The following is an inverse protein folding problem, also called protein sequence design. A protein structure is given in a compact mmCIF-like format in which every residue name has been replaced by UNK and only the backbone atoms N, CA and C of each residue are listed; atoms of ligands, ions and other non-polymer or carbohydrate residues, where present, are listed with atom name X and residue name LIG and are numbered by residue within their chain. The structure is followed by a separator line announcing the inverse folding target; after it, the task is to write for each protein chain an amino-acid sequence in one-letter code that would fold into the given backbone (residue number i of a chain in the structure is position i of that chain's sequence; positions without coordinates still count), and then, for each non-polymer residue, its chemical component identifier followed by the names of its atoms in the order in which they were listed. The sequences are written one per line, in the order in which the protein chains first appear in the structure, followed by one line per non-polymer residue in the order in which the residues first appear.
data_IF_427802324807
#
_entry.id   IF_427802324807
#
_cell.length_a   1.000
_cell.length_b   1.000
_cell.length_c   1.000
_cell.angle_alpha   90.00
_cell.angle_beta   90.00
_cell.angle_gamma   90.00
#
_symmetry.space_group_name_H-M   'P 1'
#
loop_
_entity.id
_entity.type
_entity.pdbx_description
1 polymer ?
#
# COMPACT_ATOMS: atom_id res chain seq x y z
N UNK A 1 3.82 -17.10 -5.46
CA UNK A 1 4.38 -18.13 -5.39
C UNK A 1 5.79 -17.90 -6.06
N UNK A 2 6.85 -18.08 -4.99
CA UNK A 2 8.37 -17.62 -5.66
C UNK A 2 9.05 -18.72 -5.15
N UNK A 3 9.72 -19.60 -6.13
CA UNK A 3 10.12 -20.84 -6.17
C UNK A 3 9.65 -22.25 -5.96
N UNK A 4 8.15 -21.93 -5.82
CA UNK A 4 7.62 -22.91 -5.60
C UNK A 4 6.58 -23.04 -3.96
N UNK A 5 7.46 -21.99 -3.26
CA UNK A 5 6.99 -21.19 -1.79
C UNK A 5 6.06 -20.11 -1.90
N UNK A 6 5.02 -20.11 -1.13
CA UNK A 6 4.21 -19.13 -0.69
C UNK A 6 5.15 -18.23 0.09
N UNK A 7 4.83 -16.82 -0.48
CA UNK A 7 5.99 -15.63 0.25
C UNK A 7 5.48 -15.73 2.38
N UNK A 8 4.43 -16.08 2.94
CA UNK A 8 4.10 -16.39 4.17
C UNK A 8 5.47 -17.53 4.48
N UNK A 9 5.92 -18.32 4.07
CA UNK A 9 6.77 -19.15 4.23
C UNK A 9 8.35 -18.70 4.58
N UNK A 10 7.92 -17.74 3.70
CA UNK A 10 9.76 -16.99 3.90
C UNK A 10 9.91 -16.23 5.17
N UNK A 11 9.13 -15.54 5.16
CA UNK A 11 8.59 -14.45 6.07
C UNK A 11 8.25 -15.15 7.69
N UNK A 12 7.70 -16.14 7.87
CA UNK A 12 7.51 -17.42 8.98
C UNK A 12 9.14 -17.56 9.22
N UNK A 13 9.93 -18.36 8.40
CA UNK A 13 11.18 -18.47 8.52
C UNK A 13 12.20 -17.33 9.47
N UNK A 14 11.48 -15.79 8.61
CA UNK A 14 12.57 -14.90 8.89
C UNK A 14 12.39 -14.70 10.45
N UNK A 15 11.07 -14.52 10.61
CA UNK A 15 10.55 -14.25 12.11
C UNK A 15 11.09 -15.42 13.09
N UNK A 16 10.54 -16.95 12.74
CA UNK A 16 11.41 -17.67 13.61
C UNK A 16 12.84 -17.38 14.29
N UNK A 17 13.34 -17.14 12.91
CA UNK A 17 15.26 -16.86 13.06
C UNK A 17 15.13 -15.56 14.14
N UNK A 18 14.17 -14.63 14.73
CA UNK A 18 14.00 -13.80 15.49
C UNK A 18 13.89 -12.38 14.60
N UNK A 19 13.65 -12.46 13.37
CA UNK A 19 13.73 -11.25 12.51
C UNK A 19 11.97 -10.51 12.99
N UNK A 20 12.20 -8.84 13.37
CA UNK A 20 11.57 -8.10 13.84
C UNK A 20 10.45 -8.83 15.15
N UNK A 21 10.94 -7.75 15.90
CA UNK A 21 10.13 -8.13 17.19
C UNK A 21 8.95 -7.57 17.18
N UNK A 22 7.60 -7.02 16.33
CA UNK A 22 6.39 -6.70 16.25
C UNK A 22 5.45 -8.26 15.78
N UNK A 23 6.22 -8.76 14.64
CA UNK A 23 5.84 -10.44 14.39
C UNK A 23 6.42 -11.38 15.63
N UNK A 24 6.77 -11.42 16.04
CA UNK A 24 7.38 -12.52 17.44
C UNK A 24 6.13 -13.49 18.15
N UNK A 25 5.17 -12.44 18.50
CA UNK A 25 3.76 -12.60 18.38
C UNK A 25 3.01 -13.44 17.98
N UNK A 26 3.12 -13.63 16.23
CA UNK A 26 2.41 -13.62 15.40
C UNK A 26 3.01 -15.15 15.10
N UNK A 27 4.04 -16.03 15.51
CA UNK A 27 4.61 -17.20 15.27
C UNK A 27 3.70 -18.10 14.84
N UNK A 28 3.67 -18.69 13.99
CA UNK A 28 2.79 -19.97 13.65
C UNK A 28 1.40 -19.58 12.97
N UNK A 29 1.09 -18.06 12.41
CA UNK A 29 -0.22 -17.86 12.45
C UNK A 29 0.12 -17.03 11.22
N UNK A 30 1.43 -16.47 10.76
CA UNK A 30 1.77 -15.52 9.35
C UNK A 30 1.82 -16.35 8.18
N UNK A 31 1.43 -17.94 8.17
CA UNK A 31 0.63 -18.80 7.10
C UNK A 31 -0.49 -18.00 6.40
N UNK A 32 -1.92 -17.77 7.53
CA UNK A 32 -2.97 -16.73 7.60
C UNK A 32 -3.06 -15.41 6.99
N UNK A 33 -1.99 -14.77 6.62
CA UNK A 33 -1.73 -13.58 6.21
C UNK A 33 -2.16 -13.53 4.54
N UNK A 34 -3.32 -12.91 4.47
CA UNK A 34 -3.83 -12.21 3.16
C UNK A 34 -2.91 -11.78 2.06
N UNK A 35 -3.23 -11.97 0.58
CA UNK A 35 -2.75 -10.84 0.06
C UNK A 35 -3.28 -9.46 -0.39
N UNK A 36 -2.55 -8.76 -0.28
CA UNK A 36 -3.01 -7.40 -0.78
C UNK A 36 -3.39 -7.30 -2.16
N UNK A 37 -4.09 -6.40 -1.78
CA UNK A 37 -4.77 -6.32 -3.79
C UNK A 37 -5.67 -7.42 -3.94
N UNK A 38 -6.21 -8.73 -3.02
CA UNK A 38 -7.21 -9.23 -3.44
C UNK A 38 -8.52 -8.27 -3.05
N UNK A 39 -9.41 -9.09 -4.01
CA UNK A 39 -11.54 -8.23 -3.87
C UNK A 39 -11.82 -8.92 -2.70
N UNK A 40 -11.18 -9.48 -1.86
CA UNK A 40 -11.65 -9.37 -0.32
C UNK A 40 -11.04 -8.37 0.40
N UNK A 41 -10.55 -7.38 0.11
CA UNK A 41 -10.27 -6.27 0.99
C UNK A 41 -11.35 -5.08 0.88
N UNK A 42 -11.29 -4.62 2.74
CA UNK A 42 -12.66 -4.24 2.56
C UNK A 42 -13.13 -3.12 1.81
N UNK A 43 -11.91 -1.97 1.68
CA UNK A 43 -12.01 -0.67 0.72
C UNK A 43 -11.10 -1.04 -0.58
N UNK A 44 -12.18 -0.93 -1.78
CA UNK A 44 -11.68 -0.27 -3.00
C UNK A 44 -10.82 0.40 -3.11
N UNK A 45 -10.79 1.90 -3.10
CA UNK A 45 -9.34 2.12 -2.87
C UNK A 45 -7.66 1.95 -2.31
N UNK A 46 -8.12 1.29 -1.67
CA UNK A 46 -6.62 0.24 -1.08
C UNK A 46 -6.43 -0.76 -2.06
N UNK A 47 -7.14 -1.77 -2.32
CA UNK A 47 -6.96 -2.57 -3.54
C UNK A 47 -6.63 -1.88 -4.50
N UNK A 48 -7.26 -0.97 -5.29
CA UNK A 48 -6.60 -0.17 -6.33
C UNK A 48 -5.40 0.24 -6.36
N UNK A 49 -4.72 0.97 -5.41
CA UNK A 49 -4.15 1.51 -4.81
C UNK A 49 -2.81 0.78 -5.05
N UNK A 50 -3.05 -0.86 -4.35
CA UNK A 50 -1.97 -1.91 -4.15
C UNK A 50 -1.83 -2.24 -6.04
N UNK A 51 -2.60 -2.15 -6.59
CA UNK A 51 -1.74 -2.61 -8.36
C UNK A 51 -1.39 -1.41 -8.78
N UNK A 52 -1.38 0.05 -8.89
CA UNK A 52 -1.09 0.95 -9.12
C UNK A 52 0.32 0.77 -8.76
N UNK A 53 0.73 0.85 -7.26
CA UNK A 53 1.91 0.43 -6.89
C UNK A 53 2.63 -0.39 -7.65
N UNK A 54 2.15 -2.02 -7.84
CA UNK A 54 2.62 -2.83 -8.55
C UNK A 54 3.04 -2.52 -10.04
N UNK A 55 2.30 -1.65 -10.49
CA UNK A 55 2.61 -0.91 -11.90
C UNK A 55 3.85 0.38 -11.93
N UNK A 56 3.87 0.75 -10.92
CA UNK A 56 5.23 2.29 -10.94
C UNK A 56 6.65 1.61 -11.99
N UNK A 57 7.47 2.40 -12.67
CA UNK A 57 8.43 2.40 -12.66
C UNK A 57 9.25 3.38 -11.43
N UNK A 58 9.57 2.58 -10.32
CA UNK A 58 9.59 3.27 -8.78
C UNK A 58 10.07 2.32 -7.87
N UNK A 59 11.39 3.03 -7.43
CA UNK A 59 11.89 2.12 -6.16
C UNK A 59 11.11 2.47 -4.59
N UNK A 60 9.99 2.26 -4.42
CA UNK A 60 9.31 1.56 -3.59
C UNK A 60 8.55 0.19 -3.00
N UNK A 61 7.98 0.70 -1.47
CA UNK A 61 7.73 -0.02 -0.37
C UNK A 61 5.97 -0.80 -0.98
N UNK A 62 5.74 -1.87 -1.60
CA UNK A 62 4.68 -2.43 -2.06
C UNK A 62 4.10 -3.33 -0.73
N UNK A 63 2.80 -3.01 -0.54
CA UNK A 63 2.00 -3.76 -0.14
C UNK A 63 1.83 -4.95 -0.78
N UNK A 64 1.99 -6.32 -0.24
CA UNK A 64 1.94 -7.44 -0.68
C UNK A 64 1.04 -8.79 0.56
N UNK A 65 0.98 -8.95 1.90
CA UNK A 65 0.73 -9.63 2.60
C UNK A 65 0.11 -8.20 3.64
N UNK A 66 -1.35 -8.54 4.19
CA UNK A 66 -2.28 -7.94 4.98
C UNK A 66 -3.11 -9.31 6.07
N UNK A 67 -3.47 -8.54 7.48
CA UNK A 67 -4.29 -9.43 8.13
C UNK A 67 -5.37 -9.62 7.87
N UNK A 68 -5.81 -11.42 7.75
CA UNK A 68 -6.95 -12.06 7.55
C UNK A 68 -8.24 -11.74 8.42
N UNK A 69 -7.90 -10.93 9.38
CA UNK A 69 -9.26 -10.18 10.43
C UNK A 69 -10.08 -8.54 9.83
N UNK A 70 -8.60 -7.98 9.28
CA UNK A 70 -9.05 -6.76 9.18
C UNK A 70 -9.40 -6.42 7.56
N UNK A 71 -8.40 -7.09 6.71
CA UNK A 71 -9.10 -7.02 5.31
C UNK A 71 -8.45 -5.40 4.60
N UNK A 72 -7.67 -4.80 5.59
CA UNK A 72 -7.64 -3.54 4.94
C UNK A 72 -6.02 -3.13 5.37
N UNK A 73 -5.47 -2.04 5.33
CA UNK A 73 -4.09 -1.86 5.88
C UNK A 73 -4.15 -1.02 7.35
N UNK A 74 -5.34 -1.39 7.89
CA UNK A 74 -5.37 -1.00 9.14
C UNK A 74 -4.30 -1.74 10.65
N UNK A 75 -3.73 -3.34 10.03
CA UNK A 75 -3.32 -4.27 11.35
C UNK A 75 -2.05 -4.52 10.63
N UNK A 76 -1.72 -5.93 10.11
CA UNK A 76 -0.10 -5.96 9.50
C UNK A 76 -0.18 -5.85 8.45
N UNK A 77 0.47 -5.08 7.94
CA UNK A 77 0.99 -4.57 6.47
C UNK A 77 2.18 -5.21 6.44
N UNK A 78 2.37 -6.19 5.44
CA UNK A 78 3.76 -6.72 5.20
C UNK A 78 4.00 -6.04 3.69
N UNK A 79 5.21 -5.30 3.17
CA UNK A 79 5.83 -5.02 2.62
C UNK A 79 6.55 -5.36 1.82
N UNK A 80 7.23 -5.42 0.21
CA UNK A 80 8.15 -5.76 -0.40
C UNK A 80 8.85 -4.47 -1.02
N UNK A 81 10.27 -3.95 -0.51
CA UNK A 81 10.72 -2.57 -1.75
C UNK A 81 11.50 -3.52 -2.94
N UNK A 82 10.30 -3.04 -4.00
CA UNK A 82 10.20 -3.22 -5.22
C UNK A 82 11.28 -2.32 -5.76
N UNK A 83 12.42 -2.65 -6.71
CA UNK A 83 13.18 -1.75 -7.40
C UNK A 83 12.82 -2.02 -8.93
N UNK A 84 12.59 -1.34 -10.02
CA UNK A 84 12.63 -1.71 -11.34
C UNK A 84 13.79 -1.35 -12.49
N UNK A 85 14.12 -2.15 -13.03
CA UNK A 85 15.19 -1.32 -14.41
C UNK A 85 14.66 -1.91 -15.47
N UNK A 86 15.45 -1.20 -16.57
CA UNK A 86 14.62 -1.54 -17.98
C UNK A 86 14.47 -3.34 -18.46
N UNK A 87 15.23 -3.87 -17.68
CA UNK A 87 14.90 -5.62 -18.20
C UNK A 87 14.63 -6.51 -16.96
N UNK A 88 14.84 -5.94 -15.73
CA UNK A 88 14.79 -6.94 -14.03
C UNK A 88 13.60 -6.07 -13.22
N UNK A 89 13.20 -6.42 -12.32
CA UNK A 89 12.27 -6.60 -11.56
C UNK A 89 12.91 -6.69 -10.32
N UNK A 90 13.55 -6.33 -9.36
CA UNK A 90 14.44 -6.75 -8.40
C UNK A 90 13.10 -6.44 -7.10
N UNK A 91 13.02 -7.58 -6.14
CA UNK A 91 12.23 -7.61 -4.81
C UNK A 91 13.15 -7.52 -3.61
N UNK A 92 13.99 -6.83 -3.33
CA UNK A 92 15.18 -6.18 -2.35
C UNK A 92 15.01 -7.14 -1.43
N UNK A 93 14.16 -6.37 -0.44
CA UNK A 93 13.41 -7.08 1.07
C UNK A 93 11.80 -7.30 1.42
N UNK A 94 12.08 -7.65 2.64
CA UNK A 94 10.46 -7.92 3.56
C UNK A 94 10.45 -7.25 4.24
N UNK A 95 9.38 -6.34 4.63
CA UNK A 95 9.32 -5.43 5.56
C UNK A 95 8.03 -5.24 6.11
N UNK A 96 7.99 -5.14 7.48
CA UNK A 96 6.98 -4.80 8.31
C UNK A 96 6.34 -2.78 7.85
N UNK A 97 5.10 -2.84 7.45
CA UNK A 97 5.39 -1.28 7.42
C UNK A 97 5.10 -0.57 8.65
N UNK A 98 5.62 0.35 8.53
CA UNK A 98 5.36 1.34 9.28
C UNK A 98 4.42 2.19 9.14
N UNK A 99 3.17 2.33 9.87
CA UNK A 99 1.94 2.81 9.73
C UNK A 99 2.44 4.54 9.73
N UNK A 100 2.00 5.25 8.73
CA UNK A 100 1.59 6.63 8.62
C UNK A 100 1.02 7.51 9.30
N UNK A 101 1.15 8.09 9.77
CA UNK A 101 0.26 9.53 10.67
C UNK A 101 -1.13 9.83 10.03
N UNK A 102 -1.85 9.20 10.09
CA UNK A 102 -3.35 9.41 9.61
C UNK A 102 -3.93 11.01 9.73
N UNK A 103 -3.37 11.61 10.99
CA UNK A 103 -3.71 13.21 11.34
C UNK A 103 -2.65 14.06 10.28
N UNK A 104 -1.46 13.18 9.67
CA UNK A 104 -0.96 14.60 8.93
C UNK A 104 -1.29 14.15 7.84
N UNK A 105 -2.48 12.93 7.39
CA UNK A 105 -2.72 12.30 6.11
C UNK A 105 -3.84 13.33 5.81
N UNK A 106 -4.89 13.83 7.15
CA UNK A 106 -6.00 14.95 6.48
C UNK A 106 -5.96 16.09 5.22
N UNK A 107 -4.37 16.29 5.78
CA UNK A 107 -4.14 17.47 4.88
C UNK A 107 -3.63 17.04 3.21
N UNK A 108 -3.30 16.40 3.35
CA UNK A 108 -3.28 15.76 1.56
C UNK A 108 -4.52 15.15 1.22
N UNK A 109 -5.69 15.22 1.36
CA UNK A 109 -6.87 15.00 0.54
C UNK A 109 -7.45 16.19 -0.06
N UNK A 110 -8.84 16.28 -0.11
CA UNK A 110 -9.49 17.32 -0.51
C UNK A 110 -8.39 19.00 -0.38
N UNK A 111 -8.28 18.71 0.83
CA UNK A 111 -7.18 19.90 1.49
C UNK A 111 -5.53 20.41 0.42
N UNK A 112 -5.96 19.29 0.27
CA UNK A 112 -4.20 19.45 -0.23
C UNK A 112 -4.05 20.22 -2.11
N UNK A 113 -4.65 21.42 -1.70
CA UNK A 113 -4.46 22.51 -2.95
C UNK A 113 -3.68 22.21 -3.91
N UNK A 114 -2.43 21.85 -3.67
CA UNK A 114 -1.25 21.74 -4.74
C UNK A 114 -1.37 20.51 -5.39
N UNK A 115 -2.44 19.49 -5.05
CA UNK A 115 -2.89 18.60 -5.82
C UNK A 115 -4.14 18.70 -7.04
N UNK A 116 -4.65 19.85 -7.05
CA UNK A 116 -5.84 20.27 -7.47
C UNK A 116 -5.46 20.65 -9.06
N UNK A 117 -6.76 19.34 -10.00
CA UNK A 117 -6.74 20.06 -10.79
C UNK A 117 -7.70 20.99 -11.59
N UNK A 118 -7.73 21.92 -12.74
CA UNK A 118 -8.59 23.00 -13.48
C UNK A 118 -10.21 22.57 -12.79
N UNK A 119 -10.89 21.46 -12.62
CA UNK A 119 -11.85 21.16 -12.33
C UNK A 119 -12.16 21.05 -10.83
N UNK A 120 -11.23 20.55 -9.82
CA UNK A 120 -10.82 21.31 -8.61
C UNK A 120 -11.37 22.12 -8.49
N UNK A 121 -10.40 23.50 -9.00
CA UNK A 121 -9.99 24.79 -8.43
C UNK A 121 -11.91 25.39 -9.14
N UNK A 122 -12.40 24.58 -10.10
CA UNK A 122 -13.95 25.31 -10.35
C UNK A 122 -14.76 25.09 -9.34
N UNK A 123 -14.86 23.75 -8.95
CA UNK A 123 -15.60 23.11 -8.29
C UNK A 123 -15.39 23.35 -6.44
N UNK A 124 -14.21 23.33 -5.91
CA UNK A 124 -13.74 23.57 -4.66
C UNK A 124 -13.06 25.11 -4.24
N UNK A 125 -12.69 25.60 -5.35
CA UNK A 125 -11.74 27.11 -5.17
C UNK A 125 -12.44 27.38 -3.98
N UNK A 126 -13.71 28.01 -4.33
CA UNK A 126 -14.34 28.76 -3.91
C UNK A 126 -14.57 28.36 -2.18
N UNK A 127 -14.25 27.06 -2.13
CA UNK A 127 -15.27 26.25 -0.71
C UNK A 127 -13.90 25.82 0.06
N UNK A 128 -14.10 24.29 -0.56
CA UNK A 128 -12.76 23.46 0.19
C UNK A 128 -11.63 24.20 0.54
N UNK A 129 -10.55 24.52 -0.65
CA UNK A 129 -9.85 24.99 -0.99
C UNK A 129 -8.77 25.87 0.43
N UNK A 130 -9.87 26.62 1.25
CA UNK A 130 -9.65 27.68 2.11
C UNK A 130 -9.96 26.40 3.80
N UNK A 131 -10.64 25.84 3.74
CA UNK A 131 -11.17 24.84 4.88
C UNK A 131 -9.52 24.43 5.59
N UNK A 132 -10.18 24.10 6.62
CA UNK A 132 -9.05 23.54 7.53
C UNK A 132 -9.73 21.42 8.35
N UNK A 133 -8.57 20.65 8.06
CA UNK A 133 -9.24 19.19 9.13
C UNK A 133 -9.56 19.60 10.02
N UNK A 134 -11.22 19.19 10.21
CA UNK A 134 -12.03 19.53 11.57
C UNK A 134 -13.04 20.10 11.43
N UNK A 135 -13.04 20.92 10.37
CA UNK A 135 -14.18 22.15 10.09
C UNK A 135 -15.45 21.28 9.52
N UNK A 136 -16.54 22.02 10.09
CA UNK A 136 -17.92 21.68 9.61
C UNK A 136 -18.09 21.08 8.59
N UNK A 137 -17.59 22.15 7.47
CA UNK A 137 -17.68 22.02 6.15
C UNK A 137 -17.13 20.96 5.59
N UNK A 138 -15.38 20.64 5.65
CA UNK A 138 -14.48 19.35 5.83
C UNK A 138 -15.16 17.99 6.23
N UNK A 139 -15.80 17.98 7.42
CA UNK A 139 -16.35 17.35 7.91
C UNK A 139 -17.73 16.58 7.18
N UNK A 140 -18.73 17.37 6.93
CA UNK A 140 -19.78 17.26 6.04
C UNK A 140 -18.96 16.70 4.12
N UNK A 141 -17.86 17.00 3.96
CA UNK A 141 -17.79 16.50 2.70
C UNK A 141 -17.13 15.37 2.58
N UNK A 142 -15.99 14.96 3.72
CA UNK A 142 -15.73 14.06 3.73
C UNK A 142 -16.76 12.63 4.07
N UNK A 143 -17.63 12.91 4.83
CA UNK A 143 -19.17 12.47 5.21
C UNK A 143 -19.67 11.74 3.79
N UNK A 144 -19.59 12.31 3.08
CA UNK A 144 -20.50 11.99 1.88
C UNK A 144 -19.24 11.78 0.39
N UNK A 145 -17.84 12.21 0.69
CA UNK A 145 -16.89 11.76 -0.47
C UNK A 145 -16.02 11.06 -0.05
N UNK A 146 -15.90 9.99 0.86
CA UNK A 146 -14.93 9.46 2.13
C UNK A 146 -13.94 8.56 1.13
N UNK A 147 -14.56 7.82 -0.23
CA UNK A 147 -13.77 6.89 -0.80
C UNK A 147 -12.78 7.94 -2.00
N UNK A 148 -13.00 9.05 -2.48
CA UNK A 148 -12.36 10.36 -2.99
C UNK A 148 -11.44 10.68 -1.77
N UNK A 149 -11.78 11.55 -0.97
CA UNK A 149 -10.54 11.69 0.30
C UNK A 149 -9.63 10.82 0.63
N UNK A 150 -9.81 9.30 0.60
CA UNK A 150 -8.89 8.69 0.77
C UNK A 150 -7.85 8.08 -0.82
N UNK A 151 -8.77 8.17 -1.78
CA UNK A 151 -7.78 7.99 -2.94
C UNK A 151 -6.81 9.17 -3.19
N UNK A 152 -7.09 10.72 -2.55
CA UNK A 152 -6.29 11.47 -2.52
C UNK A 152 -5.37 11.25 -1.38
N UNK A 153 -5.84 11.05 -0.15
CA UNK A 153 -4.45 10.95 0.63
C UNK A 153 -3.57 9.95 0.29
N UNK A 154 -4.52 8.83 -0.31
CA UNK A 154 -2.82 7.79 -0.67
C UNK A 154 -2.21 8.37 -1.75
N UNK A 155 -2.71 9.27 -2.95
CA UNK A 155 -2.26 9.70 -3.56
C UNK A 155 -0.83 10.70 -3.62
N UNK A 156 -1.25 11.77 -2.39
CA UNK A 156 -0.65 12.57 -2.26
C UNK A 156 0.56 12.17 -0.73
N UNK A 157 0.09 11.35 -0.28
CA UNK A 157 0.81 11.80 1.28
C UNK A 157 1.05 9.85 1.25
N UNK A 158 0.34 8.53 1.43
CA UNK A 158 1.05 7.03 1.80
C UNK A 158 1.71 6.91 0.66
N UNK A 159 1.67 7.31 -1.07
CA UNK A 159 2.33 6.85 -2.06
C UNK A 159 4.01 7.65 -1.57
N UNK A 160 4.01 8.45 -1.66
CA UNK A 160 5.75 9.77 -1.12
C UNK A 160 5.80 8.60 0.25
N UNK A 161 4.78 8.18 0.79
CA UNK A 161 5.47 7.87 2.24
C UNK A 161 5.87 6.20 1.73
N UNK A 162 5.20 5.87 0.88
CA UNK A 162 6.16 4.17 0.93
C UNK A 162 7.43 4.53 -0.15
N UNK A 163 8.10 5.48 -0.56
CA UNK A 163 9.16 5.39 -1.25
C UNK A 163 10.07 6.07 -0.14
N UNK A 164 10.49 6.53 1.05
CA UNK A 164 10.61 6.78 2.15
C UNK A 164 11.46 5.16 2.67
N UNK A 165 12.87 5.66 3.03
CA UNK A 165 13.57 4.28 3.71
C UNK A 165 13.05 3.84 5.32
N UNK A 166 12.04 4.84 5.75
CA UNK A 166 11.51 4.78 6.90
C UNK A 166 9.87 4.14 6.50
N UNK A 167 9.62 3.64 5.39
CA UNK A 167 8.04 3.49 4.73
C UNK A 167 8.32 1.70 6.14
N UNK A 168 9.16 1.25 6.06
CA UNK A 168 9.11 -0.22 6.90
C UNK A 168 10.03 -0.42 7.62
N UNK A 169 10.02 -1.08 8.71
CA UNK A 169 10.86 -2.07 9.49
C UNK A 169 11.56 -3.21 8.62
N UNK A 170 12.76 -3.61 8.23
CA UNK A 170 13.13 -4.54 7.17
C UNK A 170 13.02 -5.49 8.01
N UNK A 171 12.61 -6.90 7.56
CA UNK A 171 12.39 -8.37 8.28
C UNK A 171 13.70 -8.81 7.66
N UNK A 172 13.61 -9.12 6.55
CA UNK A 172 14.92 -9.96 5.58
C UNK A 172 15.09 -9.64 4.22
N UNK A 173 16.41 -10.10 3.84
CA UNK A 173 16.59 -9.87 2.20
C UNK A 173 15.78 -10.96 1.70
N UNK A 174 15.45 -10.93 -0.09
CA UNK A 174 14.73 -11.73 -0.56
C UNK A 174 15.77 -11.87 -1.36
N UNK A 175 16.54 -10.77 -2.22
CA UNK A 175 17.30 -10.94 -3.14
C UNK A 175 16.64 -11.45 -4.75
N UNK A 176 15.43 -11.41 -4.84
CA UNK A 176 14.85 -12.20 -5.47
C UNK A 176 14.88 -11.17 -7.32
N UNK A 177 14.93 -11.56 -8.14
CA UNK A 177 14.87 -11.74 -9.29
C UNK A 177 14.47 -11.74 -11.05
N UNK A 178 13.48 -10.73 -11.14
CA UNK A 178 12.41 -11.39 -12.61
C UNK A 178 12.82 -10.43 -13.57
N UNK A 179 12.96 -11.37 -15.23
CA UNK A 179 12.65 -10.49 -15.80
C UNK A 179 11.59 -9.74 -15.65
N UNK A 180 11.70 -8.73 -16.27
CA UNK A 180 10.49 -7.57 -16.48
C UNK A 180 9.13 -7.66 -17.18
N UNK A 181 9.57 -8.57 -18.06
CA UNK A 181 8.15 -8.74 -19.41
C UNK A 181 7.18 -9.61 -18.50
N UNK A 182 7.90 -10.92 -17.81
CA UNK A 182 7.34 -11.74 -17.27
C UNK A 182 6.69 -11.45 -15.93
N UNK A 183 7.51 -10.83 -15.06
CA UNK A 183 6.82 -10.20 -13.73
C UNK A 183 5.67 -8.86 -14.28
N UNK A 184 5.77 -8.32 -15.14
CA UNK A 184 4.34 -7.42 -15.48
C UNK A 184 3.15 -8.21 -16.11
N UNK A 185 3.64 -9.75 -16.59
CA UNK A 185 2.83 -10.37 -17.36
C UNK A 185 2.08 -11.08 -16.08
N UNK A 186 2.87 -11.36 -15.16
CA UNK A 186 2.15 -12.07 -13.77
C UNK A 186 1.47 -11.36 -13.16
N UNK A 187 1.88 -10.24 -12.77
CA UNK A 187 1.03 -8.82 -12.13
C UNK A 187 -0.40 -8.74 -12.75
N UNK A 188 -0.30 -8.22 -14.18
CA UNK A 188 -1.63 -8.01 -14.84
C UNK A 188 -2.31 -9.37 -14.46
N UNK A 189 -1.87 -10.71 -14.95
CA UNK A 189 -2.98 -12.02 -14.89
C UNK A 189 -3.27 -11.31 -13.37
N UNK A 190 -2.39 -11.35 -12.54
CA UNK A 190 -2.96 -11.69 -10.87
C UNK A 190 -4.32 -10.95 -10.80
N UNK A 191 -4.20 -9.25 -11.28
CA UNK A 191 -4.76 -8.01 -10.95
C UNK A 191 -5.96 -8.52 -11.51
N UNK A 192 -6.03 -9.43 -12.99
CA UNK A 192 -7.65 -9.87 -13.51
C UNK A 192 -7.72 -10.87 -12.48
N UNK A 193 -7.02 -11.60 -11.82
CA UNK A 193 -7.82 -12.76 -11.24
C UNK A 193 -8.28 -12.37 -9.80
N UNK A 194 -7.49 -11.90 -9.63
CA UNK A 194 -7.79 -11.68 -7.85
C UNK A 194 -8.42 -10.39 -7.65
N UNK A 195 -8.12 -9.05 -8.43
CA UNK A 195 -8.70 -8.20 -8.44
C UNK A 195 -9.66 -7.99 -8.04
N UNK A 196 -10.76 -8.76 -9.05
CA UNK A 196 -11.88 -8.70 -9.13
C UNK A 196 -13.04 -10.14 -8.27
N UNK A 197 -12.25 -10.62 -7.32
CA UNK A 197 -12.95 -11.79 -6.64
C UNK A 197 -12.83 -11.51 -5.32
#
# INVERSE_FOLDING_TARGET
MIDGKPLTAYLEAMVKEGACEKLAVHKGTLPGLCPAGSGHMLFSYEREFVWELFNLDENICVPVLICEDDLDFSCIVIVVKVRKTEKLVYWDYLGYLNHWDEKTAEKYGILCTESYTKEDWQEYGGTMAWETPGSSLWKQWISSHWEEEQKRRYANYVKPYLRSESCAEKIGDLNFCFERTEYEKCVKQAEELFGNL
#
